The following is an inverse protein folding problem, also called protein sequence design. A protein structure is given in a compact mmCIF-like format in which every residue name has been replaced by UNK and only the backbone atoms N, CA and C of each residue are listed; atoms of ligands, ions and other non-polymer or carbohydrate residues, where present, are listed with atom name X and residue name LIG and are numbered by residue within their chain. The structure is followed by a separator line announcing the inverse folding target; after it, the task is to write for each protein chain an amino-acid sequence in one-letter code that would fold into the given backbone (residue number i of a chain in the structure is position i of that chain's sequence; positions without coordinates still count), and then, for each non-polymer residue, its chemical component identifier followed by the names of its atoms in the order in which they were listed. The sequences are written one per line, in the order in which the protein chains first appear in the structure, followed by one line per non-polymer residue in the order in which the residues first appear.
data_IF_090814899424
#
_entry.id   IF_090814899424
#
_cell.length_a   1.000
_cell.length_b   1.000
_cell.length_c   1.000
_cell.angle_alpha   90.00
_cell.angle_beta   90.00
_cell.angle_gamma   90.00
#
_symmetry.space_group_name_H-M   'P 1'
#
loop_
_entity.id
_entity.type
_entity.pdbx_description
1 polymer ?
#
# COMPACT_ATOMS: atom_id res chain seq x y z
N UNK A 1 -2.59 -8.68 -2.96
CA UNK A 1 -1.85 -7.53 -3.33
C UNK A 1 -0.13 -7.69 -3.02
N UNK A 2 0.74 -7.20 -3.86
CA UNK A 2 2.00 -7.72 -3.49
C UNK A 2 2.53 -6.54 -3.91
N UNK A 3 3.80 -6.54 -3.14
CA UNK A 3 4.85 -5.24 -3.33
C UNK A 3 6.49 -5.76 -2.93
N UNK A 4 7.26 -5.59 -3.97
CA UNK A 4 8.51 -6.17 -4.09
C UNK A 4 8.76 -7.47 -3.54
N UNK A 5 7.81 -8.59 -3.76
CA UNK A 5 7.83 -9.87 -3.26
C UNK A 5 7.22 -10.35 -2.33
N UNK A 6 6.44 -9.42 -1.08
CA UNK A 6 5.62 -9.42 -0.08
C UNK A 6 4.25 -9.21 -0.53
N UNK A 7 3.23 -10.31 0.24
CA UNK A 7 2.22 -9.84 0.42
C UNK A 7 1.73 -8.63 1.57
N UNK A 8 1.26 -7.58 0.97
CA UNK A 8 1.25 -6.43 1.36
C UNK A 8 -0.71 -6.29 1.93
N UNK A 9 -1.53 -6.92 1.21
CA UNK A 9 -3.07 -6.57 1.21
C UNK A 9 -3.51 -8.03 0.84
N UNK A 10 -4.67 -8.90 1.41
CA UNK A 10 -5.74 -9.45 0.59
C UNK A 10 -6.96 -9.14 1.54
N UNK A 11 -7.96 -9.28 0.63
CA UNK A 11 -9.15 -9.42 0.92
C UNK A 11 -9.83 -10.12 -0.45
N UNK A 12 -11.50 -10.03 -0.11
CA UNK A 12 -11.99 -10.16 -1.68
C UNK A 12 -11.83 -8.85 -2.10
N UNK A 13 -12.49 -9.32 -3.51
CA UNK A 13 -12.57 -8.68 -4.80
C UNK A 13 -13.44 -6.75 -4.82
N UNK A 14 -14.37 -7.11 -3.81
CA UNK A 14 -15.23 -6.16 -3.52
C UNK A 14 -14.71 -5.46 -2.79
N UNK A 15 -14.04 -5.83 -1.75
CA UNK A 15 -13.59 -5.09 -0.15
C UNK A 15 -12.26 -4.22 -0.63
N UNK A 16 -11.44 -4.58 -1.28
CA UNK A 16 -10.39 -4.51 -1.90
C UNK A 16 -10.43 -3.17 -2.92
N UNK A 17 -11.33 -3.03 -3.25
CA UNK A 17 -11.76 -1.89 -4.44
C UNK A 17 -12.58 -1.04 -3.63
N UNK A 18 -12.97 -1.27 -2.62
CA UNK A 18 -14.40 -0.29 -1.53
C UNK A 18 -13.31 0.22 -0.50
N UNK A 19 -12.73 -0.83 -0.11
CA UNK A 19 -11.94 -0.23 1.21
C UNK A 19 -10.46 -0.81 1.12
N UNK A 20 -9.86 -0.29 0.22
CA UNK A 20 -8.23 -0.49 0.34
C UNK A 20 -7.08 0.15 1.62
N UNK A 21 -6.53 -1.00 2.30
CA UNK A 21 -5.85 -0.95 3.40
C UNK A 21 -4.62 -0.32 3.74
N UNK A 22 -4.05 -0.61 2.71
CA UNK A 22 -2.99 -0.23 2.31
C UNK A 22 -2.41 0.57 1.59
N UNK A 23 -1.71 1.64 2.10
CA UNK A 23 -1.44 3.05 0.94
C UNK A 23 -0.58 2.98 -0.13
N UNK A 24 -0.20 1.72 -0.54
CA UNK A 24 0.57 1.51 -1.74
C UNK A 24 -1.43 0.62 -2.64
N UNK A 25 -2.16 -0.06 -1.96
CA UNK A 25 -3.34 -0.63 -2.80
C UNK A 25 -4.07 0.75 -2.96
N UNK A 26 -4.02 1.74 -2.07
CA UNK A 26 -4.78 2.78 -2.17
C UNK A 26 -4.43 3.15 -3.97
N UNK A 27 -3.04 3.63 -3.89
CA UNK A 27 -2.48 4.71 -4.83
C UNK A 27 -2.14 3.37 -5.93
N UNK A 28 -2.34 2.52 -6.50
CA UNK A 28 -2.69 1.44 -7.08
C UNK A 28 -4.03 1.88 -7.85
N UNK A 29 -5.16 1.80 -6.92
CA UNK A 29 -6.45 1.90 -7.24
C UNK A 29 -6.91 3.36 -8.04
N UNK A 30 -5.90 4.45 -7.23
CA UNK A 30 -6.79 5.82 -7.61
C UNK A 30 -5.96 6.09 -8.99
N UNK A 31 -4.70 5.13 -9.30
CA UNK A 31 -3.97 5.33 -10.85
C UNK A 31 -5.14 4.52 -11.99
N UNK A 32 -6.05 3.56 -11.74
CA UNK A 32 -7.03 3.70 -12.97
C UNK A 32 -7.99 4.69 -12.83
N UNK A 33 -8.39 5.12 -14.30
CA UNK A 33 -8.74 5.42 -15.10
C UNK A 33 -10.82 5.50 -14.75
N UNK A 34 -11.40 5.79 -14.41
CA UNK A 34 -12.41 6.06 -14.43
C UNK A 34 -13.69 6.63 -15.66
N UNK A 35 -14.42 5.84 -16.16
CA UNK A 35 -15.49 6.44 -16.99
C UNK A 35 -15.96 7.48 -16.93
N UNK A 36 -15.81 8.22 -15.90
CA UNK A 36 -16.38 9.32 -15.12
C UNK A 36 -15.43 10.58 -15.11
N UNK A 37 -14.29 9.94 -15.56
CA UNK A 37 -12.83 11.02 -15.36
C UNK A 37 -12.88 12.02 -16.52
N UNK A 38 -12.68 13.03 -16.11
CA UNK A 38 -12.44 13.91 -17.23
C UNK A 38 -11.43 13.51 -18.62
N UNK A 39 -11.44 14.29 -19.75
CA UNK A 39 -10.01 14.20 -20.51
C UNK A 39 -9.26 15.07 -19.73
N UNK A 40 -8.52 15.05 -19.38
CA UNK A 40 -6.86 15.18 -19.35
C UNK A 40 -6.85 15.80 -17.92
N UNK A 41 -7.41 15.11 -17.13
CA UNK A 41 -6.80 15.02 -15.48
C UNK A 41 -5.99 14.29 -15.30
N UNK A 42 -5.02 14.67 -14.37
CA UNK A 42 -4.17 13.99 -14.13
C UNK A 42 -3.87 13.18 -13.03
N UNK A 43 -3.62 11.98 -12.87
CA UNK A 43 -4.41 11.11 -11.91
C UNK A 43 -3.23 10.98 -11.18
N UNK A 44 -3.42 10.87 -9.71
CA UNK A 44 -2.58 10.94 -8.93
C UNK A 44 -1.48 9.46 -9.21
N UNK A 45 -0.15 9.72 -9.16
CA UNK A 45 0.91 9.02 -9.47
C UNK A 45 1.66 8.61 -8.21
N UNK A 46 1.93 7.58 -7.96
CA UNK A 46 2.51 7.08 -6.80
C UNK A 46 3.96 8.02 -6.72
N UNK A 47 4.60 8.80 -5.88
CA UNK A 47 5.53 9.29 -5.95
C UNK A 47 7.19 8.59 -5.88
N UNK A 48 7.97 8.64 -6.36
CA UNK A 48 9.37 8.08 -6.26
C UNK A 48 9.92 7.13 -6.77
N UNK A 49 10.78 6.50 -7.40
CA UNK A 49 11.05 5.30 -8.11
C UNK A 49 10.75 3.55 -7.17
N UNK A 50 10.78 2.92 -7.78
CA UNK A 50 10.74 1.18 -7.56
C UNK A 50 12.20 1.05 -6.75
N UNK A 51 12.69 1.10 -5.75
CA UNK A 51 13.52 0.62 -5.28
C UNK A 51 13.90 -0.68 -5.95
N UNK A 52 15.34 -0.92 -6.31
CA UNK A 52 15.82 -2.45 -6.84
C UNK A 52 15.37 -3.42 -5.58
N UNK A 53 15.02 -4.57 -6.29
CA UNK A 53 14.85 -5.70 -5.49
C UNK A 53 16.17 -5.86 -4.48
N UNK A 54 17.33 -5.87 -4.75
CA UNK A 54 18.64 -6.38 -3.86
C UNK A 54 19.20 -5.09 -3.08
N UNK A 55 18.27 -3.66 -3.09
CA UNK A 55 18.17 -2.62 -2.39
C UNK A 55 17.38 -2.13 -1.63
N UNK A 56 16.50 -3.61 -0.79
CA UNK A 56 15.43 -3.18 0.10
C UNK A 56 15.71 -2.37 0.98
N UNK A 57 15.33 -1.60 1.34
CA UNK A 57 15.02 -0.81 2.55
C UNK A 57 14.85 -1.14 3.81
N UNK A 58 15.03 -0.92 4.73
CA UNK A 58 14.78 -1.61 6.21
C UNK A 58 13.49 -1.37 6.57
N UNK A 59 13.08 -1.83 7.45
CA UNK A 59 11.66 -2.05 7.62
C UNK A 59 10.11 -2.33 6.27
N UNK A 60 9.18 -1.47 6.61
CA UNK A 60 8.35 -2.01 5.94
C UNK A 60 8.80 -0.85 4.22
N UNK A 61 9.01 -2.58 3.22
CA UNK A 61 9.53 -1.99 2.07
C UNK A 61 9.12 -0.99 1.07
N UNK A 62 7.45 -0.31 1.48
CA UNK A 62 6.70 0.58 1.09
C UNK A 62 7.12 1.76 1.39
N UNK A 63 7.50 1.86 2.89
CA UNK A 63 7.63 3.49 3.77
C UNK A 63 8.39 4.19 2.94
N UNK A 64 9.73 4.51 1.76
CA UNK A 64 10.43 5.80 1.05
C UNK A 64 9.40 6.16 0.00
N UNK A 65 8.01 5.47 -0.09
CA UNK A 65 7.25 6.10 -0.95
C UNK A 65 5.79 6.33 -0.22
N UNK A 66 5.97 6.35 0.80
CA UNK A 66 4.15 5.76 1.73
C UNK A 66 3.77 7.36 2.08
N UNK A 67 2.61 8.10 1.82
CA UNK A 67 2.60 9.03 2.04
C UNK A 67 1.36 9.02 3.52
N UNK A 68 1.85 7.81 4.26
CA UNK A 68 1.08 8.13 5.88
C UNK A 68 2.82 7.20 6.17
N UNK A 69 4.17 7.37 5.96
CA UNK A 69 5.19 6.95 7.13
C UNK A 69 5.35 7.84 8.46
N UNK A 70 5.40 6.80 8.89
CA UNK A 70 5.61 6.77 10.41
C UNK A 70 7.37 7.11 10.79
N UNK A 71 7.97 7.83 10.42
CA UNK A 71 9.59 8.29 10.81
C UNK A 71 9.56 7.28 12.73
N UNK A 72 10.73 5.99 12.71
CA UNK A 72 11.31 5.60 13.89
C UNK A 72 10.39 4.23 14.17
N UNK A 73 9.69 3.93 13.19
CA UNK A 73 8.12 3.02 12.85
C UNK A 73 8.89 2.01 11.47
N UNK A 74 8.38 2.96 10.53
CA UNK A 74 8.35 2.41 9.47
C UNK A 74 9.55 2.16 8.20
N UNK A 75 10.54 3.07 8.83
CA UNK A 75 11.70 3.08 8.53
C UNK A 75 12.70 1.49 9.20
N UNK A 76 12.37 1.02 10.75
CA UNK A 76 13.09 0.28 11.47
C UNK A 76 12.46 -1.04 11.44
N UNK A 77 11.34 -1.47 11.52
CA UNK A 77 10.42 -2.68 11.59
C UNK A 77 9.94 -2.81 10.47
N UNK A 78 9.62 -4.28 10.37
CA UNK A 78 8.54 -4.44 9.23
C UNK A 78 7.11 -5.26 9.57
N UNK A 79 6.13 -4.47 9.01
CA UNK A 79 4.63 -4.83 9.67
C UNK A 79 4.58 -6.48 9.56
N UNK A 80 3.78 -7.36 10.41
CA UNK A 80 3.40 -8.63 9.77
C UNK A 80 1.82 -8.27 9.19
N UNK A 81 1.56 -9.23 8.58
CA UNK A 81 0.46 -9.23 8.16
C UNK A 81 -0.47 -9.25 8.97
N UNK A 82 -1.69 -8.53 9.01
CA UNK A 82 -2.71 -8.61 10.52
C UNK A 82 -4.10 -8.53 9.52
N UNK A 83 -5.35 -9.19 10.43
CA UNK A 83 -6.48 -8.59 10.35
C UNK A 83 -6.71 -7.17 10.76
N UNK A 84 -7.46 -7.12 9.46
CA UNK A 84 -8.34 -5.79 9.69
C UNK A 84 -9.75 -5.81 9.68
N UNK A 85 -10.40 -6.59 9.67
CA UNK A 85 -11.66 -6.96 9.93
C UNK A 85 -12.34 -7.23 8.26
N UNK A 86 -13.54 -8.38 8.34
CA UNK A 86 -14.14 -8.51 7.20
C UNK A 86 -13.41 -9.21 6.17
N UNK A 87 -12.38 -10.19 6.28
CA UNK A 87 -12.00 -11.18 5.87
C UNK A 87 -10.71 -10.25 4.97
N UNK A 88 -10.05 -9.22 5.88
CA UNK A 88 -9.11 -8.54 4.92
C UNK A 88 -7.66 -8.21 6.03
N UNK A 89 -7.26 -8.94 5.19
CA UNK A 89 -5.38 -8.34 5.86
C UNK A 89 -4.80 -7.74 5.32
N UNK A 90 -3.95 -6.66 6.13
CA UNK A 90 -2.93 -5.98 5.45
C UNK A 90 -1.66 -5.89 6.55
N UNK A 91 -0.18 -5.37 5.97
CA UNK A 91 0.68 -5.61 6.41
C UNK A 91 1.06 -4.05 6.09
N UNK A 92 0.31 -3.37 7.87
CA UNK A 92 0.74 -1.64 7.80
C UNK A 92 0.78 -1.71 9.20
N UNK A 93 1.46 -0.98 9.64
CA UNK A 93 1.38 0.08 11.50
C UNK A 93 0.22 1.12 11.38
N UNK A 94 -0.37 1.19 10.48
CA UNK A 94 -1.75 2.04 10.85
C UNK A 94 -3.04 1.24 11.46
N UNK A 95 -2.59 -0.08 11.46
CA UNK A 95 -3.69 -1.10 11.76
C UNK A 95 -3.08 -1.65 13.37
N UNK A 96 -3.78 -1.66 14.19
CA UNK A 96 -2.86 -2.94 15.35
C UNK A 96 -2.87 -4.48 14.48
N UNK A 97 -1.87 -4.64 15.42
CA UNK A 97 -1.52 -6.08 15.52
C UNK A 97 -0.64 -6.48 14.20
N UNK A 98 0.01 -5.09 13.41
CA UNK A 98 1.18 -5.32 12.56
C UNK A 98 2.16 -5.13 13.14
#
# INVERSE_FOLDING_TARGET
VMYLGRIVEKAPVKELFNNPKHPYTKALLTSIPSIDTAPRERLPSISGSIPHPQNRPSGCPFHPRCPAFMPGVCDQKEPQLADVGANHTASCFLYPGC
#
